data_IF_136470115412
#
_entry.id   IF_136470115412
#
_cell.length_a   1.000
_cell.length_b   1.000
_cell.length_c   1.000
_cell.angle_alpha   90.00
_cell.angle_beta   90.00
_cell.angle_gamma   90.00
#
_symmetry.space_group_name_H-M   'P 1'
#
loop_
_entity.id
_entity.type
_entity.pdbx_description
1 polymer ?
#
# COMPACT_ATOMS: atom_id res chain seq x y z
N UNK A 1 10.46 58.82 9.82
CA UNK A 1 9.77 57.80 9.86
C UNK A 1 9.21 57.04 10.15
N UNK A 2 8.00 56.11 10.89
CA UNK A 2 7.72 55.17 11.21
C UNK A 2 7.55 54.34 10.52
N UNK A 3 8.18 53.00 10.59
CA UNK A 3 8.23 51.65 9.77
C UNK A 3 6.94 51.03 11.16
N UNK A 4 5.41 50.76 10.25
CA UNK A 4 4.60 49.43 10.14
C UNK A 4 5.05 48.67 9.85
N UNK A 5 5.18 47.88 10.81
CA UNK A 5 5.66 46.39 11.47
C UNK A 5 4.14 45.69 11.29
N UNK A 6 3.49 45.48 9.93
CA UNK A 6 2.35 44.06 9.87
C UNK A 6 2.70 42.91 10.18
N UNK A 7 2.42 42.61 11.32
CA UNK A 7 1.86 41.09 12.16
C UNK A 7 1.01 40.77 11.04
N UNK A 8 1.41 39.23 10.31
CA UNK A 8 0.52 38.40 9.51
C UNK A 8 0.20 37.21 10.86
N UNK A 9 -0.96 37.88 11.60
CA UNK A 9 -1.02 36.45 12.41
C UNK A 9 -1.70 35.29 11.38
N UNK A 10 -0.73 34.21 10.74
CA UNK A 10 -1.43 33.22 10.85
C UNK A 10 -2.25 32.29 11.77
N UNK A 11 -3.72 32.70 11.20
CA UNK A 11 -5.45 31.95 11.74
C UNK A 11 -4.48 30.16 11.32
N UNK A 12 -4.35 29.47 12.44
CA UNK A 12 -4.13 28.52 12.31
C UNK A 12 -5.13 27.35 12.07
N UNK A 13 -5.78 27.60 10.80
CA UNK A 13 -6.91 26.33 10.52
C UNK A 13 -7.14 25.54 11.95
N UNK A 14 -7.57 25.39 12.53
CA UNK A 14 -8.50 24.29 13.62
C UNK A 14 -8.38 22.99 12.57
N UNK A 15 -7.67 21.60 12.60
CA UNK A 15 -7.74 20.68 11.94
C UNK A 15 -9.00 19.94 12.32
N UNK A 16 -9.47 19.77 10.87
CA UNK A 16 -11.04 19.25 11.62
C UNK A 16 -10.68 17.64 12.07
N UNK A 17 -11.55 17.60 13.11
CA UNK A 17 -11.63 16.13 13.85
C UNK A 17 -11.96 15.22 12.45
N UNK A 18 -10.62 13.58 13.02
CA UNK A 18 -11.23 13.21 11.69
C UNK A 18 -11.96 12.31 11.96
N UNK A 19 -12.82 11.29 11.02
CA UNK A 19 -14.09 10.35 11.59
C UNK A 19 -13.55 8.83 11.91
N UNK A 20 -13.66 8.82 13.12
CA UNK A 20 -13.85 7.11 13.68
C UNK A 20 -14.14 6.08 13.04
N UNK A 21 -13.87 5.12 11.90
CA UNK A 21 -14.19 4.36 11.11
C UNK A 21 -14.53 2.99 11.89
N UNK A 22 -12.90 2.76 12.70
CA UNK A 22 -12.75 1.51 13.77
C UNK A 22 -12.08 1.61 14.61
N UNK A 23 -12.88 1.20 15.98
CA UNK A 23 -12.19 1.76 17.30
C UNK A 23 -11.16 0.85 17.56
N UNK A 24 -11.12 -0.21 16.74
CA UNK A 24 -9.55 -1.29 16.79
C UNK A 24 -9.49 -1.83 15.54
N UNK A 25 -8.22 -1.51 14.97
CA UNK A 25 -8.03 -1.91 13.69
C UNK A 25 -6.60 -1.48 13.24
N UNK A 26 -5.70 -2.25 12.58
CA UNK A 26 -4.63 -2.20 12.16
C UNK A 26 -4.40 -2.65 10.47
N UNK A 27 -3.40 -2.16 9.78
CA UNK A 27 -3.25 -3.04 8.00
C UNK A 27 -1.19 -2.70 7.77
N UNK A 28 -0.88 -3.64 7.01
CA UNK A 28 0.04 -4.32 6.52
C UNK A 28 0.31 -3.33 5.22
N UNK A 29 1.28 -2.72 4.71
CA UNK A 29 0.17 -1.77 3.29
C UNK A 29 1.15 -2.49 2.11
N UNK A 30 1.52 -4.00 2.44
CA UNK A 30 1.77 -4.28 0.98
C UNK A 30 0.56 -5.38 0.29
N UNK A 31 -0.58 -5.47 1.01
CA UNK A 31 -1.99 -5.70 0.56
C UNK A 31 -2.60 -4.34 -0.83
N UNK A 32 -3.59 -4.83 -2.25
CA UNK A 32 -3.63 -3.85 -2.46
C UNK A 32 -4.88 -4.55 -2.65
N UNK A 33 -6.09 -4.22 -3.12
CA UNK A 33 -6.33 -2.41 -2.97
C UNK A 33 -7.12 -2.78 -1.08
N UNK A 34 -6.80 -1.96 -0.55
CA UNK A 34 -7.20 -2.62 1.36
C UNK A 34 -8.15 -0.97 1.08
N UNK A 35 -8.86 0.08 0.43
CA UNK A 35 -9.13 0.63 0.45
C UNK A 35 -10.26 1.35 -0.92
N UNK A 36 -11.06 1.10 -1.00
CA UNK A 36 -11.83 1.48 -2.51
C UNK A 36 -13.07 2.09 -2.02
N UNK A 37 -13.78 3.15 -3.24
CA UNK A 37 -14.48 3.80 -3.38
C UNK A 37 -15.66 3.58 -4.36
N UNK A 38 -17.06 3.12 -4.41
CA UNK A 38 -17.44 2.50 -4.90
C UNK A 38 -18.95 3.65 -4.87
N UNK A 39 -19.33 4.43 -5.80
CA UNK A 39 -20.25 5.09 -5.82
C UNK A 39 -19.90 6.44 -4.41
N UNK A 40 -21.06 6.26 -3.60
CA UNK A 40 -20.99 7.03 -2.05
C UNK A 40 -20.38 5.72 -0.69
N UNK A 41 -20.01 4.69 -0.91
CA UNK A 41 -19.79 4.12 -0.08
C UNK A 41 -17.90 3.85 -0.39
N UNK A 42 -17.35 4.33 1.02
CA UNK A 42 -15.86 3.74 0.74
C UNK A 42 -16.15 2.52 2.14
N UNK A 43 -15.05 1.52 1.34
CA UNK A 43 -14.55 0.30 1.99
C UNK A 43 -13.19 0.21 2.43
N UNK A 44 -12.87 0.26 3.54
CA UNK A 44 -11.29 0.02 3.72
C UNK A 44 -11.32 -1.39 4.76
N UNK A 45 -10.10 -2.10 4.68
CA UNK A 45 -10.08 -3.41 5.50
C UNK A 45 -8.98 -2.96 6.82
N UNK A 46 -9.24 -3.98 7.95
CA UNK A 46 -8.26 -3.73 8.83
C UNK A 46 -8.41 -5.04 9.27
N UNK A 47 -7.17 -5.40 10.50
CA UNK A 47 -7.22 -6.50 11.33
C UNK A 47 -7.43 -5.57 12.63
N UNK A 48 -8.36 -6.55 13.45
CA UNK A 48 -8.42 -6.43 15.09
C UNK A 48 -7.22 -6.77 15.87
N UNK A 49 -7.03 -5.84 17.20
CA UNK A 49 -6.19 -6.40 18.11
C UNK A 49 -5.95 -7.57 18.70
N UNK A 50 -7.30 -8.51 18.27
CA UNK A 50 -7.50 -9.56 18.45
C UNK A 50 -7.57 -10.99 17.32
N UNK A 51 -7.52 -10.36 16.46
CA UNK A 51 -7.39 -11.07 14.87
C UNK A 51 -8.50 -11.16 14.31
N UNK A 52 -9.13 -10.45 14.12
CA UNK A 52 -10.48 -10.44 13.58
C UNK A 52 -10.24 -9.60 12.45
N UNK A 53 -10.46 -10.38 11.21
CA UNK A 53 -10.13 -9.69 9.45
C UNK A 53 -11.59 -9.12 9.29
N UNK A 54 -11.41 -7.46 9.35
CA UNK A 54 -12.18 -6.69 9.22
C UNK A 54 -12.52 -6.32 7.75
N UNK A 55 -13.94 -5.44 7.19
CA UNK A 55 -14.33 -4.46 6.02
C UNK A 55 -15.12 -3.40 7.04
N UNK A 56 -14.54 -2.43 7.24
CA UNK A 56 -15.11 -1.47 7.15
C UNK A 56 -15.87 -0.43 6.27
N UNK A 57 -17.00 -0.06 5.90
CA UNK A 57 -18.07 0.67 5.51
C UNK A 57 -18.24 1.84 5.86
N UNK A 58 -18.17 2.91 4.99
CA UNK A 58 -17.93 4.18 5.56
C UNK A 58 -18.87 5.01 4.12
N UNK A 59 -20.58 5.20 4.73
CA UNK A 59 -21.28 5.86 3.66
C UNK A 59 -20.80 7.65 3.44
N UNK A 60 -20.19 7.98 2.81
CA UNK A 60 -20.03 9.19 2.64
C UNK A 60 -20.62 10.22 2.50
N UNK A 61 -22.18 10.27 2.14
CA UNK A 61 -22.91 10.89 2.43
C UNK A 61 -23.85 10.78 3.55
N UNK A 62 -24.05 10.16 4.57
CA UNK A 62 -24.59 10.03 5.35
C UNK A 62 -23.73 9.89 6.71
N UNK A 63 -22.54 9.90 6.50
CA UNK A 63 -21.83 9.32 7.54
C UNK A 63 -21.50 8.25 8.02
N UNK A 64 -22.57 7.34 7.87
CA UNK A 64 -22.61 5.99 8.70
C UNK A 64 -21.55 4.93 8.31
N UNK A 65 -21.38 4.93 9.44
CA UNK A 65 -20.01 3.64 9.34
C UNK A 65 -20.22 2.15 10.15
N UNK A 66 -20.01 1.49 9.43
CA UNK A 66 -20.23 -0.05 9.67
C UNK A 66 -19.15 -1.05 9.80
N UNK A 67 -18.76 -2.19 10.60
CA UNK A 67 -17.93 -3.08 10.40
C UNK A 67 -18.55 -3.73 10.46
N UNK A 68 -17.99 -4.91 9.47
CA UNK A 68 -18.72 -6.51 9.03
C UNK A 68 -16.84 -7.09 9.11
N UNK A 69 -17.24 -8.31 10.49
CA UNK A 69 -16.16 -9.18 10.50
C UNK A 69 -15.92 -10.67 9.71
N UNK A 70 -15.34 -10.84 8.61
CA UNK A 70 -15.23 -11.90 8.05
C UNK A 70 -14.60 -12.86 8.33
N UNK A 71 -14.05 -13.37 9.28
CA UNK A 71 -13.74 -14.28 10.32
C UNK A 71 -13.33 -13.64 11.59
N UNK A 72 -13.50 -14.05 12.49
CA UNK A 72 -13.13 -13.73 13.80
C UNK A 72 -12.07 -14.98 14.66
N UNK A 73 -11.23 -14.34 15.26
CA UNK A 73 -10.00 -14.88 15.63
C UNK A 73 -9.09 -15.56 15.08
N UNK A 74 -9.03 -14.91 13.89
CA UNK A 74 -7.81 -15.43 12.58
C UNK A 74 -6.46 -15.88 13.39
N UNK A 75 -5.49 -14.63 13.52
CA UNK A 75 -4.58 -14.27 13.36
C UNK A 75 -4.07 -13.09 13.65
N UNK A 76 -3.44 -12.87 15.03
CA UNK A 76 -3.15 -11.24 15.05
C UNK A 76 -1.67 -11.45 14.81
N UNK A 77 -1.99 -10.70 13.55
CA UNK A 77 -1.22 -9.78 12.67
C UNK A 77 -1.36 -9.12 11.65
N UNK A 78 -0.99 -7.92 11.36
CA UNK A 78 -1.35 -7.01 10.10
C UNK A 78 -1.24 -7.15 8.94
N UNK A 79 -0.52 -8.60 8.38
CA UNK A 79 -0.44 -9.20 7.26
C UNK A 79 -1.49 -9.78 6.83
N UNK A 80 -2.55 -10.11 7.51
CA UNK A 80 -3.57 -10.74 7.76
C UNK A 80 -5.02 -9.66 7.02
N UNK A 81 -4.32 -8.74 7.51
CA UNK A 81 -5.57 -7.23 6.22
C UNK A 81 -6.47 -8.07 4.99
N UNK A 82 -7.27 -8.04 4.73
CA UNK A 82 -7.75 -8.33 3.71
C UNK A 82 -7.28 -7.47 2.50
N UNK A 83 -7.40 -7.61 1.40
CA UNK A 83 -7.46 -7.27 -0.38
C UNK A 83 -8.44 -7.29 -0.52
N UNK A 84 -9.21 -6.09 -1.42
CA UNK A 84 -10.82 -6.29 -1.72
C UNK A 84 -10.45 -5.75 -3.44
N UNK A 85 -12.00 -6.80 -3.94
CA UNK A 85 -11.65 -6.86 -5.85
C UNK A 85 -12.88 -6.36 -5.45
N UNK A 86 -13.75 -4.62 -6.53
CA UNK A 86 -14.89 -4.67 -6.59
C UNK A 86 -14.44 -5.46 -8.30
N UNK A 87 -15.85 -6.28 -8.50
CA UNK A 87 -16.06 -6.49 -9.97
C UNK A 87 -16.63 -6.43 -10.56
N UNK A 88 -16.32 -6.58 -11.68
CA UNK A 88 -17.53 -6.20 -13.11
C UNK A 88 -19.13 -6.55 -12.74
N UNK A 89 -19.61 -7.45 -12.06
CA UNK A 89 -20.95 -7.82 -11.71
C UNK A 89 -21.36 -6.92 -10.19
N UNK A 90 -20.49 -6.02 -9.73
CA UNK A 90 -20.22 -4.86 -8.82
C UNK A 90 -20.44 -5.41 -7.11
N UNK A 91 -20.20 -6.86 -7.43
CA UNK A 91 -19.71 -7.79 -6.05
C UNK A 91 -18.33 -7.50 -5.65
N UNK A 92 -18.39 -7.13 -4.10
CA UNK A 92 -16.82 -7.11 -3.53
C UNK A 92 -16.83 -8.37 -3.17
N UNK A 93 -15.18 -9.04 -3.31
CA UNK A 93 -14.35 -9.87 -2.85
C UNK A 93 -13.63 -9.65 -2.10
N UNK A 94 -13.35 -10.09 -0.67
CA UNK A 94 -12.06 -9.78 0.17
C UNK A 94 -11.49 -11.15 0.12
N UNK A 95 -10.16 -10.89 0.03
CA UNK A 95 -9.17 -11.94 0.17
C UNK A 95 -7.88 -11.93 1.29
N UNK A 96 -7.58 -12.80 2.13
CA UNK A 96 -6.97 -12.86 2.76
C UNK A 96 -5.97 -14.40 3.20
N UNK A 97 -5.06 -14.09 3.78
CA UNK A 97 -4.14 -15.39 3.71
C UNK A 97 -3.70 -15.30 5.62
N UNK A 98 -2.89 -16.22 5.99
CA UNK A 98 -1.93 -16.17 7.10
C UNK A 98 -0.73 -15.52 6.89
N UNK A 99 -0.40 -14.88 7.79
CA UNK A 99 1.27 -14.66 7.93
C UNK A 99 2.23 -15.77 8.68
N UNK A 100 3.16 -16.13 8.10
CA UNK A 100 4.34 -17.35 8.32
C UNK A 100 3.82 -18.98 8.46
N UNK A 101 4.20 -19.72 9.07
CA UNK A 101 4.20 -20.80 8.93
C UNK A 101 3.44 -21.55 9.90
N UNK A 102 2.03 -21.23 10.17
CA UNK A 102 0.89 -22.01 11.05
C UNK A 102 0.86 -23.22 9.65
N UNK A 103 1.40 -24.68 10.25
CA UNK A 103 1.33 -25.79 9.59
C UNK A 103 -0.03 -25.86 9.20
N UNK A 104 -0.51 -26.12 7.93
CA UNK A 104 -1.60 -26.46 7.71
C UNK A 104 -3.35 -25.47 7.38
N UNK A 105 -2.52 -24.27 7.74
CA UNK A 105 -3.61 -23.02 7.53
C UNK A 105 -2.54 -22.15 6.41
N UNK A 106 -2.07 -22.31 5.67
CA UNK A 106 -1.35 -21.90 4.77
C UNK A 106 -2.32 -21.93 2.81
N UNK A 107 -3.42 -20.79 3.46
CA UNK A 107 -4.16 -20.73 2.45
C UNK A 107 -4.61 -19.57 2.00
N UNK A 108 -5.31 -18.96 0.69
CA UNK A 108 -6.04 -18.28 0.49
C UNK A 108 -7.54 -18.44 0.93
N UNK A 109 -7.74 -17.45 1.67
CA UNK A 109 -9.50 -17.12 1.81
C UNK A 109 -9.88 -16.22 1.33
N UNK A 110 -11.58 -16.52 0.54
CA UNK A 110 -11.98 -15.37 -0.15
C UNK A 110 -13.49 -15.35 0.58
N UNK A 111 -14.05 -14.14 0.44
CA UNK A 111 -15.53 -14.16 0.45
C UNK A 111 -15.66 -12.99 -0.37
N UNK A 112 -17.46 -13.37 -1.02
CA UNK A 112 -18.19 -12.80 -1.91
C UNK A 112 -19.32 -11.97 -0.94
N UNK A 113 -19.56 -10.95 -1.36
CA UNK A 113 -20.71 -10.51 -0.92
C UNK A 113 -22.20 -10.82 -1.64
N UNK A 114 -22.88 -11.19 -1.33
CA UNK A 114 -24.27 -11.90 -1.76
C UNK A 114 -24.96 -11.20 -2.57
N UNK A 115 -24.86 -9.34 -2.73
CA UNK A 115 -25.38 -8.76 -3.21
C UNK A 115 -24.72 -8.05 -3.96
N UNK A 116 -24.70 -7.35 -5.12
CA UNK A 116 -23.68 -5.75 -5.73
C UNK A 116 -23.62 -4.76 -4.98
N UNK A 117 -22.94 -3.89 -4.50
CA UNK A 117 -22.80 -2.77 -3.59
C UNK A 117 -23.41 -2.85 -2.60
N UNK A 118 -23.52 -4.43 -1.75
CA UNK A 118 -23.98 -4.85 0.27
C UNK A 118 -22.84 -5.34 0.07
N UNK A 119 -22.63 -4.83 1.51
CA UNK A 119 -21.57 -5.42 2.45
C UNK A 119 -22.64 -6.37 3.52
N UNK A 120 -23.08 -5.92 3.40
CA UNK A 120 -24.78 -6.39 4.63
C UNK A 120 -24.62 -7.87 5.03
N UNK A 121 -24.17 -8.48 3.72
CA UNK A 121 -24.18 -10.01 4.19
C UNK A 121 -23.00 -10.58 3.13
N UNK A 122 -22.49 -11.45 3.55
CA UNK A 122 -21.17 -12.21 2.86
C UNK A 122 -21.29 -13.78 2.66
N UNK A 123 -21.42 -14.46 1.30
CA UNK A 123 -20.91 -15.82 1.32
C UNK A 123 -20.23 -16.64 1.72
N UNK A 124 -20.13 -17.24 2.17
CA UNK A 124 -19.32 -18.96 3.24
C UNK A 124 -18.06 -18.20 2.55
N UNK A 125 -17.28 -19.00 3.77
CA UNK A 125 -15.77 -18.62 3.59
C UNK A 125 -14.97 -19.76 2.43
N UNK A 126 -14.70 -19.33 0.95
CA UNK A 126 -14.35 -20.27 0.37
C UNK A 126 -12.33 -20.28 0.48
N UNK A 127 -12.06 -21.59 0.65
CA UNK A 127 -10.76 -21.46 0.70
C UNK A 127 -9.51 -22.42 -0.20
N UNK A 128 -8.68 -21.94 -0.89
CA UNK A 128 -8.33 -22.22 -2.02
C UNK A 128 -6.47 -23.02 -1.27
N UNK A 129 -6.12 -24.01 -1.63
CA UNK A 129 -4.67 -24.68 -1.04
C UNK A 129 -3.91 -24.77 -2.66
N UNK A 130 -2.37 -23.73 -2.72
CA UNK A 130 -1.76 -23.98 -3.40
C UNK A 130 -0.40 -24.56 -3.06
N UNK A 131 -1.00 -25.41 -2.16
CA UNK A 131 0.63 -26.57 -1.67
C UNK A 131 1.68 -25.96 -1.62
N UNK A 132 1.59 -24.58 -1.22
CA UNK A 132 2.63 -24.01 -0.72
C UNK A 132 3.14 -24.14 1.07
N UNK A 133 4.34 -25.01 0.72
CA UNK A 133 4.93 -25.21 1.98
C UNK A 133 5.46 -24.01 3.44
N UNK A 134 5.67 -22.84 2.71
CA UNK A 134 6.30 -21.60 2.60
C UNK A 134 4.97 -20.25 2.57
N UNK A 135 5.73 -19.50 4.16
CA UNK A 135 4.54 -18.33 4.35
C UNK A 135 3.86 -17.51 3.06
N UNK A 136 2.58 -17.72 3.22
CA UNK A 136 1.49 -17.47 2.93
C UNK A 136 1.62 -15.70 3.30
N UNK A 137 1.74 -14.73 2.23
CA UNK A 137 0.99 -13.32 3.10
C UNK A 137 1.12 -12.48 1.89
N UNK A 138 0.27 -11.07 2.22
CA UNK A 138 0.16 -9.92 1.15
C UNK A 138 -0.34 -10.55 -0.13
N UNK A 139 -1.81 -10.69 -0.32
CA UNK A 139 -3.27 -10.67 -1.19
C UNK A 139 -3.20 -9.56 -1.97
N UNK A 140 -2.98 -9.84 -3.44
CA UNK A 140 -3.42 -8.69 -4.59
C UNK A 140 -4.03 -8.78 -5.40
N UNK A 141 -5.68 -8.81 -5.53
CA UNK A 141 -6.10 -9.34 -6.84
C UNK A 141 -6.40 -8.23 -7.53
N UNK A 142 -6.46 -8.67 -8.88
CA UNK A 142 -6.98 -7.31 -10.15
C UNK A 142 -7.41 -8.23 -11.53
N UNK A 143 -8.82 -7.71 -11.48
CA UNK A 143 -9.54 -7.63 -12.86
C UNK A 143 -9.18 -6.87 -14.22
N UNK A 144 -9.07 -7.83 -15.03
CA UNK A 144 -8.60 -7.40 -16.53
C UNK A 144 -9.78 -6.94 -16.93
N UNK A 145 -10.13 -6.31 -17.56
CA UNK A 145 -11.60 -6.38 -18.44
C UNK A 145 -11.57 -6.39 -19.74
N UNK A 146 -9.82 -6.46 -20.50
CA UNK A 146 -9.59 -6.62 -22.06
C UNK A 146 -9.36 -8.15 -22.11
N UNK A 147 -8.67 -9.11 -20.33
CA UNK A 147 -9.16 -9.96 -20.53
C UNK A 147 -10.14 -10.52 -20.23
N UNK A 148 -11.49 -10.62 -21.29
CA UNK A 148 -12.63 -11.58 -20.50
C UNK A 148 -13.30 -11.52 -18.53
N UNK A 149 -12.52 -10.11 -18.29
CA UNK A 149 -12.57 -10.07 -16.90
C UNK A 149 -11.60 -11.15 -16.20
N UNK A 150 -10.85 -12.10 -16.39
CA UNK A 150 -9.77 -12.71 -15.62
C UNK A 150 -9.42 -11.98 -14.45
N UNK A 151 -8.91 -12.49 -13.88
CA UNK A 151 -8.72 -12.36 -12.13
C UNK A 151 -7.28 -12.69 -12.14
N UNK A 152 -6.52 -12.00 -11.79
CA UNK A 152 -5.10 -12.24 -11.46
C UNK A 152 -5.04 -12.24 -10.06
N UNK A 153 -4.31 -13.25 -8.89
CA UNK A 153 -4.20 -12.82 -7.65
C UNK A 153 -2.84 -12.94 -7.66
N UNK A 154 -1.55 -11.78 -6.71
CA UNK A 154 -0.89 -12.25 -6.44
C UNK A 154 -0.61 -12.14 -4.94
N UNK A 155 0.85 -12.77 -4.43
CA UNK A 155 1.07 -12.74 -3.16
C UNK A 155 2.37 -13.31 -2.81
N UNK A 156 3.10 -13.64 -1.77
CA UNK A 156 4.22 -13.83 -1.81
C UNK A 156 3.93 -15.33 -0.45
N UNK A 157 4.53 -16.08 -1.56
CA UNK A 157 4.41 -17.46 -1.00
C UNK A 157 5.14 -18.69 -1.61
N UNK A 158 5.70 -19.32 -2.58
CA UNK A 158 6.61 -20.34 -3.19
C UNK A 158 8.11 -19.81 -2.68
N UNK A 159 8.60 -20.44 -1.92
CA UNK A 159 10.40 -20.29 -1.58
C UNK A 159 10.56 -18.22 -0.64
N UNK A 160 9.17 -18.24 -0.35
CA UNK A 160 9.29 -16.89 -0.26
C UNK A 160 9.06 -15.48 -1.30
N UNK A 161 8.98 -16.33 -2.50
CA UNK A 161 9.03 -15.29 -3.89
C UNK A 161 7.43 -14.48 -4.23
N UNK A 162 7.90 -13.53 -4.68
CA UNK A 162 5.97 -13.60 -5.42
C UNK A 162 5.73 -14.06 -6.38
N UNK A 163 4.41 -14.53 -5.62
CA UNK A 163 3.41 -16.01 -6.14
C UNK A 163 2.72 -15.23 -7.29
N UNK A 164 2.01 -15.76 -8.06
CA UNK A 164 0.87 -15.40 -9.36
C UNK A 164 -0.14 -16.83 -9.06
N UNK A 165 -1.31 -16.45 -8.98
CA UNK A 165 -2.40 -17.76 -9.89
C UNK A 165 -3.56 -16.88 -10.56
N UNK A 166 -4.57 -17.27 -11.22
CA UNK A 166 -5.20 -16.71 -12.06
C UNK A 166 -6.84 -17.37 -11.77
N UNK A 167 -7.62 -16.87 -12.06
CA UNK A 167 -9.26 -17.64 -11.98
C UNK A 167 -9.85 -16.67 -13.23
N UNK A 168 -10.05 -17.63 -14.60
CA UNK A 168 -10.86 -17.39 -15.76
C UNK A 168 -12.65 -17.30 -15.27
N UNK A 169 -13.01 -17.43 -14.34
CA UNK A 169 -14.28 -18.05 -13.97
C UNK A 169 -14.90 -16.88 -12.77
N UNK A 170 -14.35 -16.07 -12.68
CA UNK A 170 -15.04 -15.17 -11.13
C UNK A 170 -14.61 -15.03 -10.01
N UNK A 171 -13.23 -16.19 -9.82
CA UNK A 171 -12.90 -16.43 -8.49
C UNK A 171 -13.35 -18.02 -7.68
N UNK A 172 -14.51 -18.90 -8.71
CA UNK A 172 -14.36 -19.89 -8.61
C UNK A 172 -13.65 -20.78 -8.63
N UNK A 173 -12.78 -21.03 -9.68
CA UNK A 173 -11.24 -21.87 -9.62
C UNK A 173 -10.42 -21.49 -9.67
N UNK A 174 -9.27 -21.86 -9.65
CA UNK A 174 -7.89 -20.96 -9.52
C UNK A 174 -6.99 -21.95 -10.12
N UNK A 175 -6.20 -21.70 -10.67
CA UNK A 175 -4.75 -22.56 -11.55
C UNK A 175 -3.81 -22.71 -10.42
N UNK A 176 -3.04 -23.44 -10.90
CA UNK A 176 -1.63 -23.75 -10.20
C UNK A 176 -1.19 -22.73 -10.15
N UNK A 177 -0.37 -22.52 -8.74
CA UNK A 177 0.44 -21.20 -8.85
C UNK A 177 1.81 -21.15 -8.86
N UNK A 178 2.49 -20.13 -9.38
CA UNK A 178 4.14 -20.06 -9.57
C UNK A 178 4.42 -18.85 -9.37
N UNK A 179 5.60 -18.79 -9.53
CA UNK A 179 6.09 -17.37 -9.27
C UNK A 179 6.43 -16.47 -10.09
N UNK A 180 6.17 -15.36 -10.18
CA UNK A 180 6.40 -14.15 -11.48
C UNK A 180 7.23 -13.35 -11.08
N UNK A 181 8.12 -13.02 -9.89
CA UNK A 181 9.71 -12.18 -9.50
C UNK A 181 10.33 -13.68 -8.87
N UNK A 182 11.14 -14.15 -9.18
CA UNK A 182 11.98 -14.96 -8.29
C UNK A 182 13.85 -14.11 -8.23
N UNK A 183 14.19 -14.38 -6.95
CA UNK A 183 15.17 -14.33 -6.64
C UNK A 183 15.71 -15.70 -5.98
N UNK A 184 16.80 -15.80 -5.34
CA UNK A 184 17.25 -16.63 -4.75
C UNK A 184 16.67 -16.93 -3.35
N UNK A 185 15.93 -18.38 -3.40
CA UNK A 185 15.57 -19.24 -2.11
C UNK A 185 15.61 -18.18 -1.01
N UNK A 186 14.42 -17.69 -0.68
CA UNK A 186 14.57 -16.99 0.45
C UNK A 186 15.22 -15.71 0.87
N UNK A 187 15.19 -14.76 -0.23
CA UNK A 187 15.76 -13.36 0.01
C UNK A 187 14.31 -12.62 -0.20
N UNK A 188 13.33 -13.20 -0.37
CA UNK A 188 12.20 -11.85 0.06
C UNK A 188 11.84 -11.19 -0.59
N UNK A 189 11.82 -10.66 -2.27
CA UNK A 189 11.35 -9.98 -2.39
C UNK A 189 9.56 -9.23 -2.20
N UNK A 190 10.05 -7.93 -2.18
CA UNK A 190 8.51 -7.53 -1.89
C UNK A 190 8.15 -6.02 -2.74
N UNK A 191 7.14 -6.54 -3.12
CA UNK A 191 6.61 -5.92 -4.31
C UNK A 191 5.04 -5.07 -3.95
N UNK A 192 4.91 -4.12 -4.69
CA UNK A 192 4.00 -3.34 -4.76
C UNK A 192 3.35 -3.52 -6.14
N UNK A 193 1.67 -3.03 -6.36
CA UNK A 193 1.21 -3.64 -7.36
C UNK A 193 0.51 -2.43 -8.07
N UNK A 194 0.30 -1.99 -9.23
CA UNK A 194 -0.75 -1.34 -9.85
C UNK A 194 -1.58 -1.62 -11.21
N UNK A 195 -2.83 -1.90 -11.43
CA UNK A 195 -3.46 -1.78 -12.54
C UNK A 195 -4.68 -0.78 -13.23
N UNK A 196 -4.66 -0.68 -13.94
CA UNK A 196 -5.60 -0.16 -14.98
C UNK A 196 -6.52 -0.42 -15.32
N UNK A 197 -6.78 -1.79 -14.49
CA UNK A 197 -7.85 -2.34 -14.75
C UNK A 197 -8.40 -3.01 -15.77
N UNK A 198 -7.94 -2.83 -16.89
CA UNK A 198 -7.97 -3.21 -18.68
C UNK A 198 -6.99 -3.93 -18.89
N UNK A 199 -5.60 -3.95 -19.45
CA UNK A 199 -4.67 -5.04 -19.72
C UNK A 199 -3.78 -5.21 -19.24
N UNK A 200 -3.31 -4.29 -18.13
CA UNK A 200 -1.58 -4.31 -17.82
C UNK A 200 -2.23 -4.20 -16.16
N UNK A 201 -1.01 -4.79 -15.50
CA UNK A 201 -0.44 -4.97 -14.20
C UNK A 201 0.60 -4.21 -13.72
N UNK A 202 1.24 -3.24 -13.21
CA UNK A 202 2.50 -2.79 -12.67
C UNK A 202 3.17 -4.00 -11.44
N UNK A 203 4.28 -3.71 -11.54
CA UNK A 203 4.99 -4.48 -10.59
C UNK A 203 6.14 -3.36 -10.03
N UNK A 204 6.45 -2.87 -9.01
CA UNK A 204 7.63 -2.22 -8.32
C UNK A 204 7.85 -2.98 -7.14
N UNK A 205 9.50 -3.85 -7.20
CA UNK A 205 9.91 -4.37 -6.25
C UNK A 205 11.13 -4.57 -6.06
N UNK A 206 11.41 -4.83 -4.96
CA UNK A 206 13.05 -5.05 -4.23
C UNK A 206 13.88 -6.18 -4.75
N UNK A 207 15.10 -6.26 -5.02
CA UNK A 207 15.54 -7.25 -5.02
C UNK A 207 15.96 -8.46 -3.68
N UNK A 208 15.18 -7.98 -2.28
CA UNK A 208 15.06 -8.73 -1.23
C UNK A 208 14.62 -8.40 0.01
N UNK A 209 14.46 -8.43 1.21
CA UNK A 209 14.51 -8.17 2.77
C UNK A 209 15.54 -7.03 2.63
N UNK A 210 15.29 -5.89 3.27
CA UNK A 210 16.34 -4.52 3.51
C UNK A 210 17.05 -5.19 4.95
N UNK A 211 15.97 -5.99 5.45
CA UNK A 211 17.18 -6.72 6.88
C UNK A 211 18.63 -7.21 7.03
N UNK A 212 18.70 -7.74 5.21
CA UNK A 212 19.70 -8.37 4.97
C UNK A 212 20.96 -8.02 4.75
N UNK A 213 22.46 -7.91 5.62
CA UNK A 213 23.31 -7.12 5.44
C UNK A 213 23.82 -7.15 4.15
N UNK A 214 23.52 -8.32 3.13
CA UNK A 214 24.44 -8.46 1.98
C UNK A 214 23.66 -8.04 0.82
N UNK A 215 22.60 -7.41 1.04
CA UNK A 215 21.77 -6.91 -0.14
C UNK A 215 21.69 -5.44 0.10
N UNK A 216 22.31 -4.46 -0.43
CA UNK A 216 21.75 -3.11 -0.63
C UNK A 216 20.71 -2.73 -1.09
N UNK A 217 19.49 -3.23 -1.02
CA UNK A 217 18.43 -3.35 -1.68
C UNK A 217 18.21 -2.24 -2.75
N UNK A 218 18.20 -2.46 -4.11
CA UNK A 218 17.48 -1.96 -4.72
C UNK A 218 16.33 -1.86 -5.20
N UNK A 219 15.59 -0.79 -6.47
CA UNK A 219 13.95 -1.10 -6.34
C UNK A 219 14.35 -1.47 -8.06
N UNK A 220 12.84 -2.17 -8.38
CA UNK A 220 13.15 -2.46 -10.29
C UNK A 220 12.07 -2.39 -10.43
N UNK A 221 12.01 -2.52 -11.68
CA UNK A 221 9.83 -2.11 -12.09
C UNK A 221 9.98 -3.19 -13.22
N UNK A 222 8.95 -4.14 -13.29
CA UNK A 222 8.34 -4.88 -14.73
C UNK A 222 6.67 -4.64 -14.42
N UNK A 223 6.42 -5.38 -15.76
CA UNK A 223 4.62 -5.53 -15.91
C UNK A 223 4.04 -6.51 -16.92
N UNK A 224 3.14 -6.61 -16.15
CA UNK A 224 2.33 -7.60 -17.31
C UNK A 224 0.87 -6.95 -17.87
N UNK A 225 1.47 -7.42 -19.34
CA UNK A 225 0.52 -7.11 -20.66
C UNK A 225 0.19 -8.39 -21.25
N UNK A 226 -0.76 -8.35 -21.28
CA UNK A 226 -1.40 -9.66 -22.27
C UNK A 226 -0.72 -11.01 -22.05
N UNK A 227 -0.40 -11.04 -21.13
CA UNK A 227 0.26 -12.44 -20.38
C UNK A 227 1.36 -12.48 -21.03
N UNK A 228 2.17 -11.06 -21.52
CA UNK A 228 3.47 -11.19 -21.26
C UNK A 228 4.28 -9.91 -20.00
N UNK A 229 5.27 -10.57 -19.52
CA UNK A 229 5.97 -9.61 -18.77
C UNK A 229 6.87 -8.56 -20.04
N UNK A 230 7.17 -7.47 -19.43
CA UNK A 230 7.70 -6.51 -20.18
C UNK A 230 8.58 -5.54 -19.14
N UNK A 231 9.44 -5.07 -19.69
CA UNK A 231 10.63 -3.87 -18.79
C UNK A 231 9.67 -2.28 -18.97
N UNK A 232 10.05 -1.45 -18.43
CA UNK A 232 9.51 -0.61 -18.58
C UNK A 232 9.60 0.59 -19.25
N UNK A 233 9.88 -0.08 -20.70
CA UNK A 233 10.73 0.65 -21.75
C UNK A 233 9.86 -0.31 -23.13
N UNK A 234 9.28 -1.08 -22.47
CA UNK A 234 8.35 -2.25 -23.39
C UNK A 234 8.80 -3.20 -23.72
N UNK A 235 10.24 -2.99 -23.71
CA UNK A 235 10.54 -4.38 -24.23
C UNK A 235 10.07 -5.76 -23.35
N UNK A 236 9.64 -7.13 -24.33
CA UNK A 236 9.57 -8.12 -23.57
C UNK A 236 10.06 -8.64 -23.08
N UNK A 237 10.40 -9.38 -22.16
CA UNK A 237 11.00 -10.60 -21.09
C UNK A 237 10.37 -12.08 -21.64
N UNK A 238 9.40 -12.23 -21.24
CA UNK A 238 8.71 -13.90 -21.79
C UNK A 238 7.42 -13.69 -21.18
N UNK A 239 6.96 -14.32 -21.52
CA UNK A 239 5.04 -15.16 -21.04
C UNK A 239 5.36 -14.91 -19.70
N UNK A 240 4.30 -14.78 -18.76
CA UNK A 240 4.29 -15.17 -17.72
C UNK A 240 4.48 -16.36 -17.48
N UNK A 241 3.41 -17.44 -18.30
CA UNK A 241 3.79 -19.00 -18.23
C UNK A 241 4.63 -19.55 -18.17
N UNK A 242 5.91 -18.88 -18.95
CA UNK A 242 6.98 -19.50 -19.36
C UNK A 242 7.91 -19.34 -18.26
N UNK A 243 7.90 -19.07 -16.67
CA UNK A 243 8.46 -18.65 -15.90
C UNK A 243 8.32 -17.29 -15.41
N UNK A 244 9.15 -16.87 -14.05
CA UNK A 244 9.14 -15.70 -13.24
C UNK A 244 10.18 -14.75 -14.38
N UNK A 245 10.28 -13.35 -14.05
CA UNK A 245 10.65 -12.60 -14.21
C UNK A 245 12.08 -12.52 -12.76
N UNK A 246 13.31 -13.22 -13.54
CA UNK A 246 14.51 -12.75 -12.40
C UNK A 246 14.75 -10.95 -12.04
N UNK A 247 14.91 -10.97 -10.94
CA UNK A 247 14.78 -9.72 -10.22
C UNK A 247 15.84 -8.54 -10.84
N UNK A 248 16.79 -8.91 -12.10
CA UNK A 248 18.04 -8.41 -13.01
C UNK A 248 17.14 -8.15 -14.29
N UNK A 249 16.67 -8.69 -14.61
CA UNK A 249 15.88 -8.54 -15.84
C UNK A 249 14.62 -7.29 -16.10
N UNK A 250 14.35 -6.88 -14.83
CA UNK A 250 13.45 -5.82 -14.94
C UNK A 250 13.98 -4.59 -15.31
N UNK A 251 13.30 -3.77 -15.31
CA UNK A 251 13.94 -2.06 -15.26
C UNK A 251 14.60 -1.48 -13.79
N UNK A 252 15.73 -1.16 -13.72
CA UNK A 252 16.35 -0.67 -12.43
C UNK A 252 15.78 0.56 -12.22
N UNK A 253 15.09 1.17 -11.35
CA UNK A 253 14.13 2.20 -10.92
C UNK A 253 15.61 3.30 -10.00
N UNK A 254 16.17 2.31 -9.05
CA UNK A 254 17.17 2.55 -8.48
C UNK A 254 17.65 1.63 -7.78
N UNK A 255 19.21 1.88 -7.65
CA UNK A 255 20.64 1.25 -7.21
C UNK A 255 20.80 1.34 -5.44
N UNK A 256 20.38 1.26 -4.69
CA UNK A 256 20.90 0.77 -3.42
C UNK A 256 21.91 0.41 -3.46
N UNK A 257 22.74 0.06 -4.07
CA UNK A 257 24.31 -0.73 -3.95
C UNK A 257 25.20 0.25 -3.87
N UNK A 258 25.23 1.29 -4.77
CA UNK A 258 25.78 2.40 -5.02
C UNK A 258 25.30 3.43 -4.78
N UNK A 259 24.45 3.83 -3.81
CA UNK A 259 23.95 4.86 -3.32
C UNK A 259 24.25 5.33 -1.91
N UNK A 260 25.20 6.24 -1.90
CA UNK A 260 24.96 7.24 -0.57
C UNK A 260 23.70 7.15 -0.08
N UNK A 261 22.67 7.51 -1.01
CA UNK A 261 21.38 7.32 -0.15
C UNK A 261 20.70 6.76 0.33
N UNK A 262 21.07 5.20 0.74
CA UNK A 262 20.95 4.19 1.39
C UNK A 262 19.63 2.92 0.64
N UNK A 263 19.76 2.26 0.94
CA UNK A 263 18.88 0.93 0.65
C UNK A 263 17.71 1.10 0.69
N UNK A 264 16.80 0.81 -0.42
CA UNK A 264 15.26 0.96 -0.95
C UNK A 264 14.45 0.05 -0.08
N UNK A 265 13.45 0.49 -0.07
CA UNK A 265 12.16 -0.57 0.16
C UNK A 265 10.89 0.44 -0.32
N UNK A 266 9.72 -0.90 -1.06
CA UNK A 266 8.59 -0.20 -1.99
C UNK A 266 7.63 0.26 -0.81
N UNK A 267 7.05 1.01 -1.22
CA UNK A 267 5.73 1.16 -0.30
C UNK A 267 4.84 1.95 -0.66
N UNK A 268 4.50 2.12 -2.55
CA UNK A 268 3.24 2.59 -3.01
C UNK A 268 3.34 2.89 -4.37
N UNK A 269 2.11 2.48 -5.33
CA UNK A 269 2.61 2.26 -6.41
C UNK A 269 1.20 2.75 -7.58
N UNK A 270 1.45 3.69 -8.32
CA UNK A 270 0.36 4.38 -8.72
C UNK A 270 0.47 4.43 -10.57
N UNK A 271 -0.42 4.09 -11.07
CA UNK A 271 -0.49 4.88 -13.00
C UNK A 271 -0.79 6.46 -13.00
N UNK A 272 -0.02 7.37 -13.41
CA UNK A 272 -0.71 8.06 -13.97
C UNK A 272 -1.73 8.46 -15.39
N UNK A 273 -2.15 9.65 -15.87
CA UNK A 273 -3.28 9.00 -16.86
C UNK A 273 -2.41 9.05 -18.41
N UNK A 274 -1.72 9.02 -18.55
CA UNK A 274 -1.18 7.91 -19.85
C UNK A 274 -0.64 6.56 -19.09
N UNK A 275 -0.94 6.18 -17.92
CA UNK A 275 -0.56 4.91 -17.98
C UNK A 275 0.96 4.44 -17.33
N UNK A 276 1.68 5.37 -17.30
CA UNK A 276 3.19 5.13 -16.73
C UNK A 276 3.48 5.35 -14.94
N UNK A 277 3.96 4.35 -14.30
CA UNK A 277 4.42 4.31 -13.29
C UNK A 277 4.75 5.24 -12.24
N UNK A 278 4.52 5.51 -10.98
CA UNK A 278 5.08 6.01 -10.11
C UNK A 278 5.03 5.59 -8.97
N UNK A 279 6.03 5.29 -8.40
CA UNK A 279 6.20 4.51 -7.10
C UNK A 279 6.88 5.48 -6.08
N UNK A 280 6.39 5.66 -4.95
CA UNK A 280 6.77 5.66 -4.04
C UNK A 280 7.46 4.58 -2.74
N UNK A 281 8.89 5.18 -2.42
CA UNK A 281 9.32 3.95 -1.64
C UNK A 281 10.00 5.05 -0.70
N UNK A 282 10.45 4.50 0.06
CA UNK A 282 11.66 4.81 1.36
C UNK A 282 13.17 4.13 1.33
N UNK A 283 14.19 5.27 1.33
CA UNK A 283 15.45 5.28 1.48
C UNK A 283 16.20 4.89 3.04
N UNK A 284 16.68 4.20 3.60
CA UNK A 284 17.38 3.97 4.85
C UNK A 284 18.99 4.36 4.91
N UNK A 285 18.86 5.40 5.39
CA UNK A 285 20.59 5.78 5.14
C UNK A 285 21.60 5.45 6.23
N UNK A 286 20.54 5.53 7.85
CA UNK A 286 20.42 4.47 8.76
C UNK A 286 19.55 4.94 9.87
N UNK A 287 19.42 3.82 11.00
CA UNK A 287 18.13 3.40 11.61
C UNK A 287 17.27 4.88 12.02
N UNK A 288 18.05 6.04 12.26
CA UNK A 288 17.26 7.24 12.75
C UNK A 288 16.81 8.55 11.19
N UNK A 289 17.64 7.99 9.99
CA UNK A 289 17.46 8.72 9.05
C UNK A 289 17.10 8.11 7.57
N UNK A 290 15.31 8.13 7.52
CA UNK A 290 14.65 7.40 6.68
C UNK A 290 14.12 8.53 5.79
N UNK A 291 14.50 8.61 4.56
CA UNK A 291 13.79 9.67 3.59
C UNK A 291 12.51 8.94 2.89
N UNK A 292 11.75 9.34 2.36
CA UNK A 292 10.38 9.32 1.34
C UNK A 292 10.77 9.67 0.06
N UNK A 293 11.19 8.58 -0.72
CA UNK A 293 11.29 9.05 -2.18
C UNK A 293 10.15 8.62 -3.32
N UNK A 294 10.41 9.16 -4.19
CA UNK A 294 9.40 9.22 -5.49
C UNK A 294 10.00 8.81 -6.63
N UNK A 295 9.91 8.06 -7.60
CA UNK A 295 10.23 7.94 -8.90
C UNK A 295 9.23 7.47 -10.10
N UNK A 296 9.37 8.62 -10.80
CA UNK A 296 8.66 8.37 -12.36
C UNK A 296 9.01 7.57 -13.49
N UNK A 297 8.44 7.09 -13.85
CA UNK A 297 8.66 6.71 -15.65
C UNK A 297 7.88 7.79 -16.41
N UNK A 298 9.24 8.61 -17.18
CA UNK A 298 8.72 9.73 -18.30
C UNK A 298 8.36 9.32 -19.84
N UNK A 299 8.21 7.90 -19.90
CA UNK A 299 8.56 7.03 -21.41
C UNK A 299 10.07 6.60 -21.47
N UNK A 300 11.18 7.08 -21.29
CA UNK A 300 11.84 6.69 -21.46
C UNK A 300 13.16 6.26 -20.41
N UNK A 301 12.95 7.15 -19.09
CA UNK A 301 13.85 6.82 -18.00
C UNK A 301 13.20 7.17 -16.86
N UNK A 302 13.89 7.06 -15.78
CA UNK A 302 13.15 6.72 -14.56
C UNK A 302 13.46 7.99 -13.79
N UNK A 303 12.67 8.96 -13.39
CA UNK A 303 12.95 10.53 -12.66
C UNK A 303 13.38 9.81 -11.04
N UNK A 304 13.96 9.91 -10.67
CA UNK A 304 13.99 9.47 -8.55
C UNK A 304 14.10 11.08 -8.10
N UNK A 305 13.46 11.50 -7.19
CA UNK A 305 13.66 12.63 -6.60
C UNK A 305 13.46 12.06 -4.92
N UNK A 306 13.71 12.80 -3.75
CA UNK A 306 13.15 13.07 -2.64
C UNK A 306 12.16 13.98 -2.12
N UNK A 307 11.47 13.33 -1.92
CA UNK A 307 9.99 13.98 -0.82
C UNK A 307 10.00 14.34 0.40
N UNK A 308 10.51 13.75 1.53
CA UNK A 308 10.83 14.41 2.85
C UNK A 308 11.43 13.32 3.61
N UNK A 309 11.99 13.53 4.69
CA UNK A 309 12.09 13.22 5.63
C UNK A 309 11.02 12.16 6.56
N UNK A 310 11.50 10.99 6.96
CA UNK A 310 10.47 10.10 7.30
C UNK A 310 10.41 9.52 9.09
N UNK A 311 11.73 10.50 9.50
CA UNK A 311 12.23 10.16 10.51
C UNK A 311 12.86 9.28 11.27
N UNK A 312 12.53 8.62 12.17
CA UNK A 312 12.77 7.21 12.73
C UNK A 312 12.25 6.09 12.41
N UNK A 313 12.66 4.78 12.79
CA UNK A 313 12.13 3.80 12.87
C UNK A 313 10.89 3.40 13.09
N UNK A 314 9.92 2.73 13.30
CA UNK A 314 8.52 2.33 14.34
C UNK A 314 9.18 1.90 15.56
N UNK A 315 9.96 0.92 15.16
CA UNK A 315 10.12 0.07 15.98
C UNK A 315 11.19 -0.89 16.30
N UNK A 316 11.86 -1.25 17.54
CA UNK A 316 13.13 -1.80 17.25
C UNK A 316 13.66 -3.02 16.65
N UNK A 317 13.09 -3.94 16.19
CA UNK A 317 13.36 -5.36 15.99
C UNK A 317 13.11 -5.35 14.15
N UNK A 318 12.36 -3.92 13.50
CA UNK A 318 12.10 -3.59 12.26
C UNK A 318 13.00 -2.30 11.96
N UNK A 319 14.45 -1.91 11.44
CA UNK A 319 14.76 -0.92 11.11
C UNK A 319 14.54 -0.37 10.34
N UNK A 320 13.36 -1.00 9.50
CA UNK A 320 13.13 -0.02 7.85
C UNK A 320 12.08 0.19 7.97
N UNK A 321 11.20 -0.30 8.89
CA UNK A 321 9.49 0.23 9.54
C UNK A 321 9.75 1.51 9.47
N UNK A 322 9.47 2.14 8.51
CA UNK A 322 8.94 3.98 8.76
C UNK A 322 7.11 4.04 9.13
N UNK A 323 6.89 5.31 9.20
CA UNK A 323 5.45 5.78 9.82
C UNK A 323 4.38 5.53 8.51
N UNK A 324 4.93 5.69 7.42
CA UNK A 324 4.34 5.43 5.86
C UNK A 324 3.95 6.53 5.15
N UNK A 325 3.98 5.88 3.33
CA UNK A 325 3.56 7.15 2.92
C UNK A 325 2.12 6.60 1.58
N UNK A 326 1.41 7.37 1.39
CA UNK A 326 0.82 6.93 0.21
C UNK A 326 0.57 8.11 -0.79
N UNK A 327 1.03 7.95 -2.09
CA UNK A 327 0.31 9.03 -3.09
C UNK A 327 -1.14 9.61 -3.22
N UNK A 328 -1.86 10.21 -3.74
CA UNK A 328 -2.71 10.59 -4.11
C UNK A 328 -3.31 9.85 -5.77
N UNK A 329 -4.04 9.02 -6.14
CA UNK A 329 -3.77 8.45 -6.99
C UNK A 329 -4.56 9.07 -7.74
N UNK A 330 -5.43 10.04 -7.62
CA UNK A 330 -6.38 11.10 -8.32
C UNK A 330 -5.11 12.57 -9.08
N UNK A 331 -4.20 12.49 -8.12
CA UNK A 331 -3.13 13.52 -8.30
C UNK A 331 -1.87 12.75 -7.50
N UNK A 332 -0.91 12.47 -8.84
CA UNK A 332 0.32 12.27 -8.17
C UNK A 332 1.46 13.15 -7.44
N UNK A 333 0.89 14.36 -7.91
CA UNK A 333 1.86 15.47 -7.12
C UNK A 333 1.26 15.67 -5.37
N UNK A 334 0.56 15.19 -4.95
CA UNK A 334 -0.08 14.93 -3.74
C UNK A 334 0.44 13.66 -2.85
N UNK A 335 0.65 14.01 -2.05
CA UNK A 335 1.28 12.85 -0.95
C UNK A 335 0.83 12.72 0.22
N UNK A 336 1.01 11.55 1.20
CA UNK A 336 0.26 11.99 2.52
C UNK A 336 1.39 10.77 2.95
N UNK A 337 1.82 11.24 3.81
CA UNK A 337 3.43 11.08 4.93
C UNK A 337 2.83 10.93 6.38
N UNK A 338 3.55 10.28 6.80
CA UNK A 338 3.75 9.99 8.11
C UNK A 338 5.14 10.28 8.83
N UNK A 339 5.48 10.67 9.48
CA UNK A 339 6.50 11.48 10.11
C UNK A 339 6.92 12.25 11.52
N UNK A 340 7.85 11.83 12.48
CA UNK A 340 7.62 12.47 13.69
C UNK A 340 8.70 13.37 13.64
N UNK A 341 9.09 13.92 12.33
CA UNK A 341 9.58 15.23 11.77
C UNK A 341 9.41 15.74 11.54
N UNK A 342 10.03 16.98 11.26
CA UNK A 342 9.82 17.98 10.35
C UNK A 342 9.95 17.75 8.53
N UNK A 343 9.24 17.55 7.51
CA UNK A 343 9.25 16.57 6.37
C UNK A 343 10.64 17.48 5.74
N UNK A 344 10.95 18.59 5.55
CA UNK A 344 11.86 19.44 4.54
C UNK A 344 13.08 19.55 5.40
N UNK A 345 13.20 20.19 7.02
CA UNK A 345 14.26 20.07 8.12
C UNK A 345 14.53 18.76 8.72
N UNK A 346 13.83 17.99 8.88
CA UNK A 346 14.15 16.86 9.31
C UNK A 346 14.48 16.86 11.15
N UNK A 347 14.28 18.18 11.71
CA UNK A 347 14.17 18.66 12.77
C UNK A 347 13.11 17.56 13.47
N UNK A 348 13.11 17.43 14.64
CA UNK A 348 11.71 16.84 15.74
C UNK A 348 10.17 17.49 15.66
N UNK A 349 8.95 17.45 15.57
CA UNK A 349 8.04 17.53 16.05
C UNK A 349 8.45 18.04 17.08
N UNK A 350 7.46 18.98 17.57
CA UNK A 350 7.22 19.29 19.38
C UNK A 350 6.40 17.75 19.58
N UNK A 351 5.80 17.87 19.43
CA UNK A 351 5.04 16.27 20.08
C UNK A 351 5.70 15.41 20.10
N UNK A 352 6.73 14.72 19.18
CA UNK A 352 7.67 13.78 19.48
C UNK A 352 6.73 12.56 18.59
N UNK A 353 5.55 12.31 18.04
CA UNK A 353 4.80 11.57 17.76
C UNK A 353 4.57 11.45 16.25
N UNK A 354 4.28 10.52 15.84
CA UNK A 354 4.20 11.05 13.96
C UNK A 354 3.19 11.64 14.07
N UNK A 355 2.75 12.62 12.85
CA UNK A 355 1.81 13.36 12.89
C UNK A 355 1.76 13.01 10.95
N UNK A 356 0.23 12.99 10.68
CA UNK A 356 0.07 12.91 8.78
C UNK A 356 0.25 14.36 8.07
N UNK A 357 0.94 14.71 7.18
CA UNK A 357 1.45 15.49 6.33
C UNK A 357 0.99 15.39 4.94
N UNK A 358 0.43 16.43 4.50
CA UNK A 358 -0.17 16.37 3.14
C UNK A 358 1.21 17.28 2.48
N UNK A 359 1.73 16.76 1.29
CA UNK A 359 2.75 17.03 0.51
C UNK A 359 2.19 17.24 -0.33
N UNK A 360 2.58 18.29 -1.29
CA UNK A 360 2.39 19.08 -2.73
C UNK A 360 3.24 19.60 -3.46
N UNK A 361 3.78 18.89 -4.75
CA UNK A 361 4.86 19.48 -5.58
C UNK A 361 4.28 20.17 -6.65
N UNK A 362 4.72 21.48 -6.29
CA UNK A 362 4.88 22.22 -7.50
C UNK A 362 6.10 22.95 -8.10
N UNK A 363 6.38 23.14 -9.30
CA UNK A 363 7.22 23.18 -9.76
C UNK A 363 8.71 22.92 -9.37
N UNK A 364 8.58 21.22 -9.22
CA UNK A 364 9.91 20.46 -8.95
C UNK A 364 10.07 20.40 -7.05
N UNK A 365 9.37 21.01 -6.55
CA UNK A 365 9.68 21.49 -5.27
C UNK A 365 8.09 21.13 -4.60
N UNK A 366 8.40 20.47 -3.15
CA UNK A 366 6.97 19.63 -2.31
C UNK A 366 7.14 20.63 -1.11
N UNK A 367 6.15 21.03 -0.84
CA UNK A 367 5.28 22.42 0.28
C UNK A 367 4.81 21.12 1.40
N UNK A 368 4.56 21.25 2.47
CA UNK A 368 4.02 20.16 3.71
C UNK A 368 2.88 21.00 4.31
N UNK A 369 1.96 20.41 5.18
CA UNK A 369 0.87 20.94 5.87
C UNK A 369 0.40 19.53 7.05
N UNK A 370 0.69 20.25 7.95
CA UNK A 370 0.47 19.08 9.05
C UNK A 370 -0.89 18.92 9.04
N UNK A 371 -1.59 17.83 8.88
CA UNK A 371 -2.66 17.78 8.98
C UNK A 371 -3.38 16.93 10.38
N UNK A 372 -2.25 16.81 11.31
CA UNK A 372 -2.46 16.48 12.91
C UNK A 372 -1.57 16.83 13.86
N UNK A 373 -1.24 18.42 13.77
CA UNK A 373 -0.64 18.97 14.34
C UNK A 373 -0.63 19.11 16.35
N UNK A 374 0.51 18.84 16.59
CA UNK A 374 0.01 18.63 17.70
C UNK A 374 0.17 17.08 18.62
N UNK A 375 -0.23 16.10 17.95
CA UNK A 375 -0.78 15.16 18.10
C UNK A 375 0.03 14.39 19.35
N UNK A 376 -0.95 14.05 19.90
CA UNK A 376 -0.48 12.71 21.57
C UNK A 376 -0.54 11.06 21.48
N UNK A 377 -0.72 11.21 20.01
CA UNK A 377 -0.40 9.43 19.76
C UNK A 377 -0.21 9.46 18.43
N UNK A 378 0.47 8.57 17.44
CA UNK A 378 1.06 8.21 16.95
C UNK A 378 0.17 7.92 15.77
N UNK A 379 0.08 8.52 14.30
CA UNK A 379 -0.52 8.63 12.97
C UNK A 379 -0.42 7.76 11.95
N UNK A 380 -0.33 6.70 11.67
CA UNK A 380 0.53 5.88 11.17
C UNK A 380 -0.37 5.67 9.77
N UNK A 381 1.03 4.80 8.78
CA UNK A 381 0.30 4.28 7.01
C UNK A 381 -0.57 4.94 6.80
N UNK A 382 -0.53 6.34 6.17
CA UNK A 382 -2.10 6.78 5.45
C UNK A 382 -2.08 6.27 3.97
N UNK A 383 -3.07 6.29 3.80
CA UNK A 383 -3.64 4.86 2.18
C UNK A 383 -4.74 6.10 1.99
N UNK A 384 -4.90 6.22 0.37
CA UNK A 384 -5.60 7.05 -0.32
C UNK A 384 -6.55 6.06 -1.43
N UNK A 385 -7.91 6.27 -1.35
CA UNK A 385 -8.36 5.52 -1.98
C UNK A 385 -8.58 6.09 -3.60
N UNK A 386 -8.39 5.67 -4.66
CA UNK A 386 -8.81 6.09 -5.93
C UNK A 386 -10.22 6.74 -5.95
N UNK A 387 -10.81 7.95 -6.96
CA UNK A 387 -12.10 8.66 -7.25
C UNK A 387 -12.62 8.84 -6.02
N UNK A 388 -11.73 9.80 -4.98
CA UNK A 388 -12.00 10.01 -3.64
C UNK A 388 -13.03 11.14 -3.60
N UNK A 389 -13.64 11.66 -2.59
CA UNK A 389 -14.57 13.30 -2.92
C UNK A 389 -13.97 13.87 -3.37
N UNK A 390 -12.61 14.28 -3.05
CA UNK A 390 -11.61 15.61 -2.79
C UNK A 390 -10.79 15.62 -4.24
N UNK A 391 -10.85 14.74 -5.03
CA UNK A 391 -9.72 13.97 -6.53
C UNK A 391 -10.06 15.40 -7.06
N UNK A 392 -11.33 16.47 -7.18
CA UNK A 392 -11.14 17.33 -7.95
C UNK A 392 -10.91 18.44 -7.54
N UNK A 393 -10.34 18.58 -6.03
CA UNK A 393 -10.03 20.03 -5.23
C UNK A 393 -8.80 19.38 -4.76
N UNK A 394 -7.60 19.79 -4.79
CA UNK A 394 -6.06 20.00 -4.55
C UNK A 394 -6.13 20.42 -2.84
N UNK A 395 -6.80 21.77 -2.99
CA UNK A 395 -7.29 22.37 -1.44
C UNK A 395 -7.86 21.35 -0.61
N UNK A 396 -8.24 20.26 -0.53
CA UNK A 396 -9.08 19.42 0.63
C UNK A 396 -7.75 18.31 1.06
N UNK A 397 -8.22 17.57 2.03
CA UNK A 397 -7.65 16.17 2.04
C UNK A 397 -8.43 15.24 1.93
N UNK A 398 -8.37 13.66 1.87
CA UNK A 398 -8.88 12.91 1.68
C UNK A 398 -7.71 11.77 2.21
N UNK A 399 -7.64 11.23 3.07
CA UNK A 399 -6.54 10.54 3.47
C UNK A 399 -7.16 9.30 4.85
N UNK A 400 -7.34 8.09 4.42
CA UNK A 400 -7.22 7.67 6.09
C UNK A 400 -5.68 6.97 6.50
N UNK A 401 -5.88 6.45 7.95
CA UNK A 401 -4.70 6.17 8.25
C UNK A 401 -5.23 5.73 9.69
N UNK A 402 -4.14 4.87 10.31
CA UNK A 402 -4.56 4.19 11.94
C UNK A 402 -3.94 5.10 12.97
N UNK A 403 -3.99 5.89 14.14
CA UNK A 403 -3.97 6.18 15.37
C UNK A 403 -4.07 5.44 16.73
N UNK A 404 -2.65 5.71 17.24
CA UNK A 404 -2.72 5.11 18.32
C UNK A 404 -1.43 4.78 18.19
N UNK A 405 -1.18 3.42 19.96
CA UNK A 405 0.25 2.38 19.86
C UNK A 405 0.63 1.76 18.85
N UNK A 406 1.23 1.25 18.21
CA UNK A 406 1.55 0.52 16.85
C UNK A 406 3.00 0.23 17.30
N UNK A 407 2.75 -1.32 18.63
CA UNK A 407 4.39 -2.10 19.23
C UNK A 407 4.90 -2.77 18.24
N UNK A 408 4.38 -3.13 18.00
CA UNK A 408 5.11 -4.52 16.09
C UNK A 408 3.82 -4.49 15.61
N UNK A 409 3.80 -5.58 14.03
CA UNK A 409 2.93 -5.44 13.38
C UNK A 409 2.32 -7.47 14.24
N UNK A 410 2.28 -7.77 15.15
CA UNK A 410 1.53 -8.49 16.28
C UNK A 410 1.22 -7.47 17.58
N UNK A 411 1.19 -6.51 17.84
CA UNK A 411 0.63 -6.26 18.75
C UNK A 411 0.76 -4.36 18.55
N UNK A 412 -0.45 -4.34 18.35
CA UNK A 412 -0.97 -2.49 18.71
C UNK A 412 -2.34 -2.29 19.35
N UNK A 413 -2.17 -1.19 19.69
CA UNK A 413 -3.79 -0.36 20.76
C UNK A 413 -4.35 0.65 18.68
N UNK A 414 -4.63 0.71 17.78
CA UNK A 414 -5.45 1.63 17.09
C UNK A 414 -6.38 1.57 16.74
N UNK A 415 -6.50 2.79 16.05
CA UNK A 415 -8.34 3.06 15.37
C UNK A 415 -8.09 3.40 14.13
N UNK A 416 -8.86 2.97 13.23
CA UNK A 416 -8.83 3.37 11.95
C UNK A 416 -9.49 4.72 11.70
N UNK A 417 -9.09 5.87 11.10
CA UNK A 417 -9.45 6.93 10.86
C UNK A 417 -9.57 7.34 9.72
N UNK A 418 -10.46 8.76 9.03
CA UNK A 418 -10.30 9.53 7.70
C UNK A 418 -10.52 10.77 8.23
N UNK A 419 -9.91 11.30 7.12
CA UNK A 419 -10.24 12.56 6.97
C UNK A 419 -10.78 13.34 5.54
N UNK A 420 -11.63 14.08 4.95
CA UNK A 420 -12.44 14.55 4.07
C UNK A 420 -12.41 16.22 4.06
#
# INVERSE_FOLDING_TARGET
>A
MRTLFVSLLALAASAADPAVLNRDGAWCWFQDERVLVDGHQLYVTSISSKGDVQVNTWDLKTGAVRVFTLIDKFQVDDHNVPALLLRADGKLMAFWTTHGGVSGQQKMYVRVTTKPHDTSAWDPIQTFDFGSPHGFSYANPFQLSAENGRIYFFWRAIDFNPTWSRSDDNGLTWRTAANHIYFQKGDRPYVKYASNGRDTIHFAYTDGHPDRPLFNNSLYHAYLRNGTLHRSDGTAIRKLEDGPVQVAEGTRIYDGRLSLKGEAWVWDLHLDPQGNPVVAYTSHIHSGDIRYRYARWNGTAWEDGEIAHAGRRLYQSQEYYAGGIALDPDDLNTAYLSANVHPVSGEPTGSGHFEIWKGTRAEGKWSFVSLTPGTTVDNLRPIVPAGHPAAKNAAKAFVLWYRGEYRTYTDWSTEVVALR
#
